data_IF_487230454193
#
_entry.id   IF_487230454193
#
_cell.length_a   1.000
_cell.length_b   1.000
_cell.length_c   1.000
_cell.angle_alpha   90.00
_cell.angle_beta   90.00
_cell.angle_gamma   90.00
#
_symmetry.space_group_name_H-M   'P 1'
#
loop_
_entity.id
_entity.type
_entity.pdbx_description
1 polymer ?
#
# COMPACT_ATOMS: atom_id res chain seq x y z
N UNK A 1 34.17 43.11 -1.26
CA UNK A 1 34.93 41.76 -0.98
C UNK A 1 35.50 41.26 -2.32
N UNK A 2 34.43 40.67 -2.78
CA UNK A 2 34.98 39.77 -4.28
C UNK A 2 35.38 40.83 -5.19
N UNK A 3 34.70 41.56 -5.60
CA UNK A 3 35.05 42.83 -6.53
C UNK A 3 35.88 43.65 -6.56
N UNK A 4 36.54 43.74 -4.89
CA UNK A 4 37.66 45.07 -4.67
C UNK A 4 38.61 44.19 -4.70
N UNK A 5 38.71 42.79 -4.34
CA UNK A 5 39.75 41.77 -4.71
C UNK A 5 40.16 41.24 -5.96
N UNK A 6 39.02 41.46 -7.17
CA UNK A 6 39.44 41.47 -8.44
C UNK A 6 40.01 42.55 -9.07
N UNK A 7 39.58 43.81 -8.15
CA UNK A 7 40.48 44.87 -8.87
C UNK A 7 41.53 44.91 -7.89
N UNK A 8 42.10 44.57 -7.29
CA UNK A 8 43.32 44.83 -6.67
C UNK A 8 44.35 43.76 -7.11
N UNK A 9 44.10 42.52 -7.76
CA UNK A 9 44.51 41.96 -8.24
C UNK A 9 44.65 42.26 -10.14
N UNK A 10 43.71 42.97 -10.32
CA UNK A 10 44.17 43.14 -11.83
C UNK A 10 44.96 44.50 -12.23
N UNK A 11 45.23 45.63 -11.06
CA UNK A 11 45.91 46.77 -10.63
C UNK A 11 47.28 46.25 -10.31
N UNK A 12 47.59 44.78 -9.18
CA UNK A 12 48.94 44.76 -8.76
C UNK A 12 49.06 42.78 -9.04
N UNK A 13 48.94 42.72 -10.14
CA UNK A 13 49.07 41.20 -10.51
C UNK A 13 50.35 40.34 -10.33
N UNK A 14 51.40 41.15 -9.88
CA UNK A 14 52.33 40.79 -9.58
C UNK A 14 52.88 40.75 -8.26
N UNK A 15 52.24 41.25 -7.22
CA UNK A 15 52.00 41.31 -5.78
C UNK A 15 51.70 40.11 -5.27
N UNK A 16 52.06 38.77 -5.61
CA UNK A 16 51.36 37.86 -4.61
C UNK A 16 50.86 37.84 -3.60
N UNK A 17 51.87 38.27 -3.02
CA UNK A 17 51.05 38.60 -1.07
C UNK A 17 49.73 38.86 -1.13
N UNK A 18 49.67 39.73 -1.81
CA UNK A 18 48.18 40.22 -1.72
C UNK A 18 46.90 39.64 -2.17
N UNK A 19 47.37 38.25 -2.54
CA UNK A 19 46.13 37.31 -3.08
C UNK A 19 46.29 35.87 -3.25
N UNK A 20 47.49 35.34 -2.85
CA UNK A 20 48.34 33.81 -2.34
C UNK A 20 46.95 33.12 -1.41
N UNK A 21 47.03 33.91 -0.17
CA UNK A 21 46.17 33.34 0.90
C UNK A 21 44.67 32.85 0.14
N UNK A 22 43.82 34.32 -0.45
CA UNK A 22 42.37 33.93 -0.76
C UNK A 22 42.70 33.02 -2.06
N UNK A 23 43.14 33.18 -3.25
CA UNK A 23 43.50 31.78 -4.13
C UNK A 23 43.75 30.75 -3.21
N UNK A 24 44.32 30.38 -2.18
CA UNK A 24 44.76 29.13 -1.80
C UNK A 24 43.23 28.64 -1.01
N UNK A 25 42.93 29.62 -0.49
CA UNK A 25 41.30 29.10 -0.15
C UNK A 25 40.43 28.75 -1.05
N UNK A 26 40.55 29.88 -2.24
CA UNK A 26 39.23 29.51 -3.32
C UNK A 26 39.41 27.82 -3.78
N UNK A 27 40.71 27.65 -3.85
CA UNK A 27 41.26 26.21 -4.38
C UNK A 27 40.86 24.90 -3.61
N UNK A 28 40.87 25.55 -2.17
CA UNK A 28 40.38 24.28 -1.13
C UNK A 28 39.44 23.74 -1.10
N UNK A 29 38.42 25.16 -0.99
CA UNK A 29 36.94 25.46 -0.71
C UNK A 29 36.34 24.92 -1.93
N UNK A 30 36.83 25.42 -3.46
CA UNK A 30 36.48 24.34 -4.81
C UNK A 30 36.37 22.70 -4.66
N UNK A 31 37.97 22.33 -4.09
CA UNK A 31 37.78 20.82 -3.53
C UNK A 31 36.99 20.58 -2.71
N UNK A 32 36.46 20.77 -1.74
CA UNK A 32 35.94 20.68 -0.73
C UNK A 32 34.10 20.65 -1.42
N UNK A 33 33.98 20.96 -2.16
CA UNK A 33 32.50 21.23 -2.75
C UNK A 33 32.47 20.59 -3.87
N UNK A 34 33.97 19.60 -4.40
CA UNK A 34 33.41 18.69 -5.50
C UNK A 34 33.30 17.63 -4.81
N UNK A 35 34.58 17.02 -3.37
CA UNK A 35 34.37 16.19 -2.51
C UNK A 35 32.53 16.14 -1.71
N UNK A 36 32.24 17.12 -1.61
CA UNK A 36 30.83 17.02 -1.03
C UNK A 36 29.17 16.95 -2.45
N UNK A 37 29.59 17.08 -3.36
CA UNK A 37 28.98 17.06 -4.69
C UNK A 37 28.46 15.53 -5.16
N UNK A 38 30.11 14.95 -5.07
CA UNK A 38 30.50 13.64 -5.52
C UNK A 38 30.12 12.73 -4.34
N UNK A 39 30.30 12.99 -3.14
CA UNK A 39 29.01 12.23 -1.97
C UNK A 39 27.62 12.66 -2.04
N UNK A 40 27.08 13.43 -2.76
CA UNK A 40 25.49 13.85 -2.56
C UNK A 40 24.95 12.78 -3.80
N UNK A 41 26.13 12.56 -4.83
CA UNK A 41 25.57 12.00 -5.86
C UNK A 41 25.72 10.59 -5.71
N UNK A 42 26.82 10.08 -5.09
CA UNK A 42 27.02 8.68 -4.41
C UNK A 42 25.84 8.14 -3.35
N UNK A 43 25.00 9.18 -2.39
CA UNK A 43 23.91 9.43 -1.63
C UNK A 43 22.78 8.71 -2.41
N UNK A 44 22.54 9.92 -3.54
CA UNK A 44 21.50 9.52 -4.09
C UNK A 44 21.34 8.10 -5.46
N UNK A 45 22.63 7.84 -5.60
CA UNK A 45 22.78 6.76 -6.44
C UNK A 45 21.91 5.42 -5.65
N UNK A 46 23.16 5.71 -4.39
CA UNK A 46 22.51 4.56 -3.20
C UNK A 46 21.11 4.33 -2.63
N UNK A 47 20.63 5.62 -2.51
CA UNK A 47 19.21 5.80 -2.42
C UNK A 47 18.37 4.97 -3.60
N UNK A 48 18.83 5.26 -4.67
CA UNK A 48 17.85 4.85 -6.29
C UNK A 48 17.82 3.26 -5.98
N UNK A 49 18.99 2.83 -5.71
CA UNK A 49 19.52 1.44 -6.07
C UNK A 49 18.37 0.65 -4.61
N UNK A 50 18.57 1.37 -3.52
CA UNK A 50 17.13 0.80 -2.35
C UNK A 50 16.41 0.76 -2.64
N UNK A 51 15.20 2.40 -3.16
CA UNK A 51 14.02 2.34 -3.80
C UNK A 51 13.73 1.68 -5.17
N UNK A 52 14.38 1.41 -6.21
CA UNK A 52 14.46 0.79 -7.27
C UNK A 52 14.81 -1.01 -7.17
N UNK A 53 15.13 -1.50 -5.64
CA UNK A 53 15.22 -2.79 -5.13
C UNK A 53 14.21 -3.68 -6.02
N UNK A 54 14.34 -4.60 -6.81
CA UNK A 54 13.35 -5.73 -7.45
C UNK A 54 12.60 -6.24 -6.04
N UNK A 55 13.00 -6.42 -4.62
CA UNK A 55 12.27 -6.62 -3.84
C UNK A 55 11.48 -6.25 -3.53
N UNK A 56 11.92 -5.09 -3.28
CA UNK A 56 10.43 -3.42 -2.84
C UNK A 56 9.20 -3.16 -3.71
N UNK A 57 9.94 -3.65 -5.47
CA UNK A 57 8.58 -3.69 -6.38
C UNK A 57 7.41 -4.30 -5.76
N UNK A 58 6.70 -4.21 -5.84
CA UNK A 58 5.44 -5.30 -5.48
C UNK A 58 4.73 -6.31 -7.06
N UNK A 59 5.34 -7.18 -7.02
CA UNK A 59 5.13 -7.60 -8.30
C UNK A 59 3.89 -8.23 -8.16
N UNK A 60 3.46 -8.06 -6.83
CA UNK A 60 1.71 -9.13 -6.17
C UNK A 60 0.54 -7.40 -7.01
N UNK A 61 0.11 -7.83 -8.15
CA UNK A 61 -1.19 -7.29 -8.27
C UNK A 61 -3.12 -7.54 -7.51
N UNK A 62 -2.29 -6.95 -6.15
CA UNK A 62 -3.58 -7.05 -4.74
C UNK A 62 -4.84 -6.35 -5.33
N UNK A 63 -4.99 -5.41 -6.62
CA UNK A 63 -5.85 -4.42 -6.91
C UNK A 63 -6.85 -4.93 -8.42
N UNK A 64 -6.32 -6.15 -9.04
CA UNK A 64 -6.60 -6.82 -10.26
C UNK A 64 -8.09 -6.95 -10.02
N UNK A 65 -8.48 -6.96 -11.35
CA UNK A 65 -10.11 -6.83 -11.51
C UNK A 65 -10.46 -8.44 -10.99
N UNK A 66 -9.31 -8.93 -11.64
CA UNK A 66 -9.40 -10.97 -11.38
C UNK A 66 -9.90 -11.05 -10.26
N UNK A 67 -8.59 -10.72 -9.59
CA UNK A 67 -8.83 -10.82 -7.85
C UNK A 67 -10.01 -10.29 -7.36
N UNK A 68 -10.29 -9.42 -7.23
CA UNK A 68 -11.59 -8.38 -7.14
C UNK A 68 -12.97 -9.21 -7.62
N UNK A 69 -12.91 -9.55 -8.92
CA UNK A 69 -13.76 -10.46 -9.62
C UNK A 69 -14.04 -11.91 -8.46
N UNK A 70 -13.20 -12.78 -8.59
CA UNK A 70 -12.81 -13.47 -7.55
C UNK A 70 -13.84 -13.56 -6.26
N UNK A 71 -12.84 -12.68 -5.66
CA UNK A 71 -13.72 -12.05 -4.04
C UNK A 71 -15.07 -11.78 -3.76
N UNK A 72 -15.50 -10.89 -4.61
CA UNK A 72 -17.19 -10.39 -4.88
C UNK A 72 -18.05 -11.78 -5.45
N UNK A 73 -17.70 -12.98 -6.20
CA UNK A 73 -18.40 -13.73 -6.41
C UNK A 73 -17.99 -14.70 -5.09
N UNK A 74 -17.08 -14.44 -4.58
CA UNK A 74 -17.49 -15.84 -2.93
C UNK A 74 -18.22 -14.94 -2.01
N UNK A 75 -18.28 -13.75 -2.00
CA UNK A 75 -18.67 -12.94 -1.06
C UNK A 75 -20.71 -13.17 -1.55
N UNK A 76 -20.75 -12.94 -2.74
CA UNK A 76 -22.02 -13.48 -3.22
C UNK A 76 -22.48 -14.41 -3.27
N UNK A 77 -21.39 -15.45 -3.34
CA UNK A 77 -22.37 -16.91 -2.91
C UNK A 77 -22.52 -17.31 -1.07
N UNK A 78 -21.31 -16.31 -0.68
CA UNK A 78 -21.44 -16.84 0.89
C UNK A 78 -23.29 -16.46 1.07
N UNK A 79 -23.36 -15.01 0.33
CA UNK A 79 -24.80 -14.54 0.96
C UNK A 79 -25.63 -14.98 0.69
N UNK A 80 -25.80 -15.47 -0.39
CA UNK A 80 -26.94 -17.02 -0.97
C UNK A 80 -26.85 -17.80 -0.15
N UNK A 81 -25.79 -18.78 0.09
CA UNK A 81 -26.08 -19.70 1.71
C UNK A 81 -26.47 -19.45 2.75
N UNK A 82 -26.04 -18.00 3.19
CA UNK A 82 -26.77 -17.57 4.27
C UNK A 82 -28.33 -16.70 4.12
N UNK A 83 -28.30 -16.66 2.93
CA UNK A 83 -30.43 -16.28 2.74
C UNK A 83 -31.17 -17.71 2.55
N UNK A 84 -30.09 -18.83 2.25
CA UNK A 84 -31.09 -19.77 2.20
C UNK A 84 -31.17 -20.95 3.56
N UNK A 85 -30.06 -20.43 4.57
CA UNK A 85 -29.84 -20.78 5.73
C UNK A 85 -30.92 -20.25 6.97
N UNK A 86 -31.29 -18.88 6.27
CA UNK A 86 -32.51 -18.33 6.71
C UNK A 86 -34.04 -18.49 6.51
N UNK A 87 -33.73 -19.53 5.63
CA UNK A 87 -35.05 -19.82 4.74
C UNK A 87 -35.65 -21.52 4.97
N UNK A 88 -36.73 -22.06 5.34
CA UNK A 88 -36.71 -23.12 5.49
C UNK A 88 -38.20 -23.58 4.98
N UNK A 89 -37.74 -25.05 4.45
CA UNK A 89 -38.81 -25.23 3.51
C UNK A 89 -39.56 -26.36 4.15
N UNK A 90 -41.29 -26.43 4.24
CA UNK A 90 -41.98 -27.04 5.02
C UNK A 90 -43.04 -27.80 4.63
N UNK A 91 -42.89 -28.87 4.20
CA UNK A 91 -44.01 -29.48 3.88
C UNK A 91 -45.28 -29.77 4.25
N UNK A 92 -46.58 -29.78 4.11
CA UNK A 92 -47.89 -29.24 4.56
C UNK A 92 -48.17 -31.59 4.34
N UNK A 93 -48.82 -31.54 5.15
CA UNK A 93 -49.73 -33.60 4.76
C UNK A 93 -50.23 -33.46 4.17
N UNK A 94 -50.55 -32.48 2.97
CA UNK A 94 -51.65 -32.62 1.80
C UNK A 94 -50.48 -32.57 0.48
N UNK A 95 -48.69 -32.62 0.88
CA UNK A 95 -47.35 -32.64 -0.40
C UNK A 95 -47.49 -31.32 -1.29
N UNK A 96 -48.44 -30.13 -0.04
CA UNK A 96 -47.67 -28.75 -0.41
C UNK A 96 -46.58 -28.16 0.24
N UNK A 97 -45.80 -27.67 -0.58
CA UNK A 97 -44.21 -27.08 0.25
C UNK A 97 -44.80 -25.24 0.28
N UNK A 98 -44.35 -24.95 1.50
CA UNK A 98 -44.46 -24.11 1.63
C UNK A 98 -43.02 -23.41 2.57
N UNK A 99 -42.31 -22.05 1.70
CA UNK A 99 -41.13 -21.38 2.49
C UNK A 99 -41.54 -20.51 3.45
N UNK A 100 -40.81 -20.95 4.50
CA UNK A 100 -40.94 -19.98 5.84
C UNK A 100 -39.76 -19.36 6.33
N UNK A 101 -39.68 -18.25 6.61
CA UNK A 101 -37.94 -17.80 7.49
C UNK A 101 -38.11 -17.82 8.59
N UNK A 102 -36.86 -18.92 8.69
CA UNK A 102 -36.83 -18.98 10.03
C UNK A 102 -35.60 -17.82 10.80
N UNK A 103 -36.22 -16.98 12.07
CA UNK A 103 -35.52 -16.42 12.47
C UNK A 103 -34.70 -17.01 13.56
N UNK A 104 -33.67 -16.28 13.25
CA UNK A 104 -32.29 -16.61 14.50
C UNK A 104 -32.98 -16.58 15.69
N UNK A 105 -32.53 -17.37 16.60
CA UNK A 105 -33.30 -18.01 17.98
C UNK A 105 -32.59 -17.37 18.93
N UNK A 106 -32.61 -16.07 19.10
CA UNK A 106 -31.70 -15.41 20.33
C UNK A 106 -32.91 -15.12 21.33
N UNK A 107 -34.22 -15.51 21.38
CA UNK A 107 -35.10 -15.69 22.24
C UNK A 107 -36.08 -16.83 22.44
N UNK A 108 -36.31 -17.32 23.42
CA UNK A 108 -37.29 -18.63 23.72
C UNK A 108 -38.73 -17.86 24.10
N UNK A 109 -39.43 -18.03 22.85
CA UNK A 109 -41.17 -17.63 23.03
C UNK A 109 -41.80 -18.79 22.15
N UNK A 110 -42.27 -19.65 23.36
CA UNK A 110 -43.30 -20.33 23.38
C UNK A 110 -44.42 -20.80 22.52
N UNK A 111 -44.34 -21.79 22.68
CA UNK A 111 -45.86 -22.62 21.86
C UNK A 111 -46.09 -22.78 20.54
N UNK A 112 -45.80 -23.89 19.76
CA UNK A 112 -47.10 -24.54 19.41
C UNK A 112 -45.96 -26.24 18.64
N UNK A 113 -46.03 -27.07 19.85
CA UNK A 113 -45.78 -28.38 19.66
C UNK A 113 -46.13 -29.30 18.53
N UNK A 114 -45.53 -29.05 17.07
CA UNK A 114 -45.79 -29.51 16.46
C UNK A 114 -44.56 -30.60 16.12
N UNK A 115 -45.04 -32.08 16.27
CA UNK A 115 -43.99 -32.85 16.26
C UNK A 115 -43.87 -33.22 14.80
N UNK A 116 -42.87 -33.23 14.68
CA UNK A 116 -41.95 -33.35 13.06
C UNK A 116 -41.31 -34.62 13.48
N UNK A 117 -41.60 -35.41 12.26
CA UNK A 117 -41.64 -37.05 11.99
C UNK A 117 -40.67 -37.14 10.94
N UNK A 118 -39.59 -37.35 10.89
CA UNK A 118 -38.45 -37.54 10.00
C UNK A 118 -38.59 -39.17 9.16
N UNK A 119 -38.61 -38.73 7.91
CA UNK A 119 -39.04 -39.82 6.93
C UNK A 119 -37.51 -40.14 6.97
N UNK A 120 -37.39 -41.71 6.54
CA UNK A 120 -36.27 -42.56 6.21
C UNK A 120 -36.89 -43.09 4.94
N UNK A 121 -36.57 -43.00 3.82
CA UNK A 121 -36.41 -43.16 2.49
C UNK A 121 -36.13 -44.77 2.51
N UNK A 122 -36.58 -45.59 1.65
CA UNK A 122 -36.47 -46.92 1.23
C UNK A 122 -35.10 -46.21 0.09
#
# INVERSE_FOLDING_TARGET
AVRSFQVALHLHPSERPLWEEDLSWALQLQEQQKALREKAKQEDEARRLLVEAPELKSDYDFESDEVIEACTAMADRQKKYEDLKKTAVVVDARGVAKEVVVEDDSKPTSSSQTVLVKARGL
#
